data_IF_898139175378
#
_entry.id   IF_898139175378
#
_cell.length_a   1.000
_cell.length_b   1.000
_cell.length_c   1.000
_cell.angle_alpha   90.00
_cell.angle_beta   90.00
_cell.angle_gamma   90.00
#
_symmetry.space_group_name_H-M   'P 1'
#
loop_
_entity.id
_entity.type
_entity.pdbx_description
1 polymer ?
#
# COMPACT_ATOMS: atom_id res chain seq x y z
N UNK A 1 59.60 21.08 85.60
CA UNK A 1 58.61 22.35 85.80
C UNK A 1 58.80 22.70 83.76
N UNK A 2 58.00 23.00 83.13
CA UNK A 2 57.43 23.23 81.88
C UNK A 2 56.95 22.86 81.45
N UNK A 3 55.76 22.38 81.10
CA UNK A 3 55.01 21.54 80.28
C UNK A 3 54.85 22.53 78.53
N UNK A 4 55.23 21.96 77.29
CA UNK A 4 55.56 22.77 76.00
C UNK A 4 53.71 22.13 75.80
N UNK A 5 52.77 23.27 74.68
CA UNK A 5 51.73 22.93 74.50
C UNK A 5 51.99 22.11 72.95
N UNK A 6 50.66 21.36 72.88
CA UNK A 6 50.48 21.66 71.41
C UNK A 6 48.56 21.02 71.28
N UNK A 7 47.95 21.90 71.00
CA UNK A 7 46.52 22.03 71.05
C UNK A 7 46.55 21.29 69.18
N UNK A 8 45.31 20.33 69.38
CA UNK A 8 44.95 19.96 68.41
C UNK A 8 43.47 19.85 68.11
N UNK A 9 42.11 20.05 67.09
CA UNK A 9 41.17 20.29 67.22
C UNK A 9 40.83 19.30 66.23
N UNK A 10 40.37 17.70 66.04
CA UNK A 10 39.71 17.06 65.18
C UNK A 10 38.36 16.98 65.50
N UNK A 11 37.78 17.08 64.02
CA UNK A 11 36.00 17.46 63.77
C UNK A 11 35.55 16.39 63.97
N UNK A 12 33.95 16.95 63.84
CA UNK A 12 32.46 16.81 63.50
C UNK A 12 32.11 15.42 62.81
N UNK A 13 31.60 14.02 63.89
CA UNK A 13 31.31 13.13 62.59
C UNK A 13 30.08 13.70 62.04
N UNK A 14 30.10 13.47 60.60
CA UNK A 14 29.34 13.24 59.36
C UNK A 14 28.52 11.90 59.92
N UNK A 15 27.43 11.60 60.05
CA UNK A 15 26.73 10.63 59.92
C UNK A 15 26.36 10.23 58.21
N UNK A 16 27.07 9.94 57.05
CA UNK A 16 26.79 9.45 56.07
C UNK A 16 26.08 8.60 56.08
N UNK A 17 24.43 8.13 56.15
CA UNK A 17 23.43 7.56 55.59
C UNK A 17 24.12 6.65 54.35
N UNK A 18 24.47 5.16 54.87
CA UNK A 18 24.83 3.79 53.50
C UNK A 18 23.53 3.81 52.83
N UNK A 19 22.95 4.56 51.93
CA UNK A 19 21.69 3.95 51.21
C UNK A 19 22.91 3.05 50.01
N UNK A 20 23.24 2.69 50.04
CA UNK A 20 24.21 1.70 48.99
C UNK A 20 23.75 2.04 47.75
N UNK A 21 23.82 2.92 47.12
CA UNK A 21 23.83 3.10 45.33
C UNK A 21 23.78 2.22 44.68
N UNK A 22 23.04 1.05 44.12
CA UNK A 22 23.07 0.13 43.16
C UNK A 22 24.84 0.56 42.57
N UNK A 23 25.61 -0.62 42.18
CA UNK A 23 26.57 -0.04 41.53
C UNK A 23 26.57 0.40 40.37
N UNK A 24 26.39 1.56 39.58
CA UNK A 24 26.62 2.18 38.38
C UNK A 24 27.97 1.14 37.76
N UNK A 25 26.36 0.40 36.53
CA UNK A 25 27.23 -0.49 35.78
C UNK A 25 28.49 -0.16 35.15
N UNK A 26 29.91 -0.25 35.44
CA UNK A 26 30.76 0.63 34.89
C UNK A 26 31.54 -1.00 34.43
N UNK A 27 31.40 -0.78 33.15
CA UNK A 27 31.39 -1.69 31.77
C UNK A 27 30.36 -0.96 30.88
N UNK A 28 30.15 0.21 30.55
CA UNK A 28 29.16 0.75 29.79
C UNK A 28 28.86 0.81 28.38
N UNK A 29 28.14 -0.25 28.08
CA UNK A 29 27.66 0.18 26.84
C UNK A 29 26.78 1.30 26.60
N UNK A 30 26.65 1.97 25.58
CA UNK A 30 26.21 3.14 25.49
C UNK A 30 24.64 2.82 25.48
N UNK A 31 24.30 3.67 26.10
CA UNK A 31 22.41 3.43 26.55
C UNK A 31 21.84 5.16 25.73
N UNK A 32 21.10 5.06 25.20
CA UNK A 32 20.96 6.24 24.47
C UNK A 32 19.84 6.73 25.27
N UNK A 33 18.55 6.05 25.49
CA UNK A 33 17.56 6.76 25.33
C UNK A 33 16.97 6.19 27.48
N UNK A 34 18.38 5.53 28.09
CA UNK A 34 18.27 5.29 29.25
C UNK A 34 17.09 4.16 29.74
N UNK A 35 16.58 3.72 29.09
CA UNK A 35 15.97 2.37 29.44
C UNK A 35 16.30 0.93 30.30
N UNK A 36 17.95 1.22 30.61
CA UNK A 36 18.96 0.12 30.68
C UNK A 36 18.83 -1.27 30.39
N UNK A 37 18.52 -0.99 28.71
CA UNK A 37 19.22 -1.71 27.43
C UNK A 37 20.47 -1.33 27.09
N UNK A 38 21.55 -2.16 26.42
CA UNK A 38 22.69 -1.47 25.41
C UNK A 38 22.02 -1.13 24.39
N UNK A 39 22.41 0.00 23.37
CA UNK A 39 21.99 0.09 21.88
C UNK A 39 22.83 -0.81 21.11
N UNK A 40 23.40 -1.63 21.04
CA UNK A 40 23.36 -2.83 20.54
C UNK A 40 22.47 -3.95 20.79
N UNK A 41 22.23 -4.03 21.79
CA UNK A 41 20.79 -5.08 22.14
C UNK A 41 19.71 -4.55 22.28
N UNK A 42 19.61 -2.82 22.08
CA UNK A 42 18.33 -2.55 22.08
C UNK A 42 17.69 -2.36 20.80
N UNK A 43 16.40 -2.59 20.62
CA UNK A 43 15.93 -2.95 19.14
C UNK A 43 14.44 -1.46 19.19
N UNK A 44 15.04 -0.48 20.34
CA UNK A 44 14.49 0.79 19.96
C UNK A 44 15.27 1.96 20.36
N UNK A 45 16.66 2.06 20.01
CA UNK A 45 17.62 3.12 20.55
C UNK A 45 17.75 4.07 20.92
N UNK A 46 16.46 5.01 20.32
CA UNK A 46 15.62 6.19 20.25
C UNK A 46 14.68 6.34 20.81
N UNK A 47 13.59 5.01 22.26
CA UNK A 47 12.29 5.36 22.42
C UNK A 47 12.39 4.40 23.35
N UNK A 48 12.50 4.50 24.70
CA UNK A 48 12.79 3.74 25.80
C UNK A 48 11.60 2.30 25.92
N UNK A 49 12.22 1.58 26.23
CA UNK A 49 11.69 0.15 25.49
C UNK A 49 12.17 -0.76 26.60
N UNK A 50 12.31 -0.60 28.34
CA UNK A 50 13.15 -1.97 28.82
C UNK A 50 12.47 -3.38 28.65
N UNK A 51 11.52 -3.73 28.38
CA UNK A 51 10.43 -5.18 28.17
C UNK A 51 10.86 -5.40 26.47
N UNK A 52 11.85 -4.77 26.03
CA UNK A 52 12.27 -5.42 24.70
C UNK A 52 11.01 -5.91 23.73
N UNK A 53 9.62 -5.57 23.70
CA UNK A 53 8.74 -6.21 23.29
C UNK A 53 9.02 -6.19 21.75
N UNK A 54 8.97 -6.54 20.76
CA UNK A 54 8.52 -7.26 19.38
C UNK A 54 7.69 -7.95 19.08
N UNK A 55 6.65 -7.18 18.33
CA UNK A 55 5.10 -8.76 18.47
C UNK A 55 5.84 -9.63 16.99
N UNK A 56 6.13 -8.82 15.97
CA UNK A 56 6.45 -9.31 14.85
C UNK A 56 7.68 -10.08 14.50
N UNK A 57 8.80 -9.59 15.16
CA UNK A 57 10.48 -10.24 15.36
C UNK A 57 11.31 -9.83 14.37
N UNK A 58 10.53 -8.23 13.77
CA UNK A 58 11.52 -8.30 12.26
C UNK A 58 12.66 -7.08 13.18
N UNK A 59 12.95 -6.87 14.33
CA UNK A 59 13.42 -6.55 14.97
C UNK A 59 14.11 -4.96 15.28
N UNK A 60 12.77 -4.12 15.29
CA UNK A 60 12.65 -3.10 15.90
C UNK A 60 11.27 -3.37 17.12
N UNK A 61 11.04 -2.82 18.44
CA UNK A 61 10.81 -3.17 18.76
C UNK A 61 9.16 -2.39 19.20
N UNK A 62 8.21 -2.49 19.76
CA UNK A 62 7.05 -2.56 19.33
C UNK A 62 6.81 -1.03 19.69
N UNK A 63 7.58 -0.37 20.90
CA UNK A 63 7.24 0.94 21.21
C UNK A 63 8.02 2.18 20.01
N UNK A 64 8.83 1.71 18.79
CA UNK A 64 9.67 2.36 17.96
C UNK A 64 9.27 2.59 16.83
N UNK A 65 8.23 0.96 16.35
CA UNK A 65 7.69 0.49 15.88
C UNK A 65 6.44 0.80 14.78
N UNK A 66 6.00 1.63 13.62
CA UNK A 66 5.09 1.65 13.07
C UNK A 66 3.94 0.66 12.80
N UNK A 67 4.37 -0.41 12.72
CA UNK A 67 3.73 -1.08 12.19
C UNK A 67 3.86 -2.92 12.95
N UNK A 68 3.85 -2.83 14.29
CA UNK A 68 4.34 -3.62 15.29
C UNK A 68 3.73 -4.65 15.45
N UNK A 69 2.56 -4.80 14.12
CA UNK A 69 2.38 -6.48 14.13
C UNK A 69 2.45 -7.19 12.76
N UNK A 70 3.17 -6.17 11.80
CA UNK A 70 3.77 -6.74 10.45
C UNK A 70 5.06 -6.39 10.52
N UNK A 71 5.87 -7.99 9.93
CA UNK A 71 7.83 -7.99 9.77
C UNK A 71 7.83 -7.21 9.16
N UNK A 72 7.08 -7.12 7.76
CA UNK A 72 7.10 -6.65 6.61
C UNK A 72 7.25 -5.04 6.40
N UNK A 73 6.69 -3.85 7.38
CA UNK A 73 6.42 -2.84 7.52
C UNK A 73 5.49 -2.58 6.45
N UNK A 74 5.38 -0.56 6.92
CA UNK A 74 4.92 -0.12 5.18
C UNK A 74 5.68 -0.31 4.33
N UNK A 75 5.92 -1.01 3.70
CA UNK A 75 7.07 -1.74 2.37
C UNK A 75 6.80 -0.28 1.36
N UNK A 76 5.72 0.57 1.26
CA UNK A 76 5.71 1.68 0.34
C UNK A 76 5.90 2.74 0.82
N UNK A 77 5.74 3.01 2.00
CA UNK A 77 5.44 4.47 2.46
C UNK A 77 4.33 5.09 2.37
N UNK A 78 2.82 4.32 2.26
CA UNK A 78 1.86 5.18 2.22
C UNK A 78 1.04 5.78 3.39
N UNK A 79 1.33 5.06 5.07
CA UNK A 79 1.07 5.12 5.85
C UNK A 79 0.16 4.22 6.38
N UNK A 80 0.50 2.99 5.63
CA UNK A 80 -0.60 1.65 6.25
C UNK A 80 0.54 0.66 5.84
N UNK A 81 0.43 -0.49 7.09
CA UNK A 81 0.86 -1.51 7.20
C UNK A 81 0.66 -2.62 6.29
N UNK A 82 1.53 -3.37 5.80
CA UNK A 82 1.94 -4.25 4.57
C UNK A 82 0.53 -5.52 4.67
N UNK A 83 -0.08 -5.44 6.33
CA UNK A 83 -0.53 -6.63 6.27
C UNK A 83 -2.44 -6.19 6.56
N UNK A 84 -2.38 -4.84 6.57
CA UNK A 84 -3.50 -3.84 6.13
C UNK A 84 -3.70 -3.39 5.02
N UNK A 85 -2.56 -3.12 4.49
CA UNK A 85 -2.37 -2.14 2.84
C UNK A 85 -3.36 -3.09 1.77
N UNK A 86 -4.43 -2.90 1.35
CA UNK A 86 -5.04 -3.37 0.22
C UNK A 86 -4.08 -3.29 -1.23
N UNK A 87 -2.87 -2.74 -0.52
CA UNK A 87 -1.65 -2.97 -1.87
C UNK A 87 -0.24 -2.59 -1.49
N UNK A 88 0.29 -3.35 -0.96
CA UNK A 88 1.35 -3.33 -0.48
C UNK A 88 2.34 -2.99 -0.73
N UNK A 89 2.66 -3.08 -1.88
CA UNK A 89 3.86 -2.35 -3.13
C UNK A 89 3.86 -1.49 -4.08
N UNK A 90 2.46 -0.69 -3.59
CA UNK A 90 2.01 0.63 -4.24
C UNK A 90 1.56 1.69 -3.74
N UNK A 91 2.25 3.05 -3.43
CA UNK A 91 1.75 4.04 -2.69
C UNK A 91 0.28 4.38 -3.06
N UNK A 92 -0.51 4.14 -1.55
CA UNK A 92 -1.65 4.74 -1.83
C UNK A 92 -2.61 4.97 -0.81
N UNK A 93 -2.31 6.16 -0.12
CA UNK A 93 -3.02 6.11 1.70
C UNK A 93 -3.91 6.58 1.75
N UNK A 94 -4.99 6.62 0.57
CA UNK A 94 -6.65 6.85 0.43
C UNK A 94 -6.87 5.54 0.02
N UNK A 95 -6.54 4.56 0.11
CA UNK A 95 -6.91 2.83 -0.03
C UNK A 95 -7.84 2.87 -0.99
N UNK A 96 -8.24 3.62 -2.35
CA UNK A 96 -9.07 3.70 -3.56
C UNK A 96 -8.74 2.51 -4.08
N UNK A 97 -7.78 1.66 -4.19
CA UNK A 97 -7.35 0.53 -5.24
C UNK A 97 -7.39 -0.61 -4.50
N UNK A 98 -8.66 -1.55 -5.43
CA UNK A 98 -8.63 -3.12 -5.25
C UNK A 98 -7.55 -3.80 -5.88
N UNK A 99 -7.51 -5.01 -4.59
CA UNK A 99 -6.72 -6.08 -5.14
C UNK A 99 -7.37 -6.42 -6.22
N UNK A 100 -6.67 -6.95 -7.20
CA UNK A 100 -7.17 -7.30 -8.64
C UNK A 100 -7.59 -9.09 -8.35
N UNK A 101 -8.29 -9.51 -9.12
CA UNK A 101 -8.56 -11.46 -8.87
C UNK A 101 -7.40 -12.20 -9.01
N UNK A 102 -6.01 -11.02 -9.78
CA UNK A 102 -4.90 -11.84 -9.09
C UNK A 102 -4.10 -11.71 -8.51
N UNK A 103 -4.61 -10.89 -7.52
CA UNK A 103 -3.96 -10.10 -5.99
C UNK A 103 -3.00 -9.19 -6.71
N UNK A 104 -2.71 -8.61 -7.63
CA UNK A 104 -2.07 -7.02 -8.21
C UNK A 104 -2.33 -6.32 -8.03
N UNK A 105 -1.85 -5.16 -7.35
CA UNK A 105 -1.96 -4.01 -6.92
C UNK A 105 -2.19 -3.05 -8.51
N UNK A 106 -3.82 -2.71 -8.93
CA UNK A 106 -3.82 -1.60 -9.97
C UNK A 106 -4.43 -0.40 -9.53
N UNK A 107 -4.49 0.56 -10.33
CA UNK A 107 -5.67 2.00 -9.73
C UNK A 107 -6.93 1.23 -9.92
N UNK A 108 -7.70 2.19 -8.80
CA UNK A 108 -9.40 1.47 -8.52
C UNK A 108 -9.98 1.82 -10.11
N UNK A 109 -9.64 1.42 -11.06
CA UNK A 109 -10.04 1.75 -12.51
C UNK A 109 -9.25 1.41 -12.88
N UNK A 110 -8.94 -0.41 -12.75
CA UNK A 110 -8.72 -1.08 -13.61
C UNK A 110 -8.85 -0.74 -15.73
N UNK A 111 -8.45 -0.73 -16.60
CA UNK A 111 -8.55 -1.36 -18.14
C UNK A 111 -7.78 -2.48 -17.86
N UNK A 112 -9.36 -3.62 -18.56
CA UNK A 112 -9.13 -4.55 -18.70
C UNK A 112 -8.36 -4.74 -19.84
N UNK A 113 -7.57 -5.95 -20.81
CA UNK A 113 -7.38 -6.09 -21.87
C UNK A 113 -8.34 -5.48 -22.72
N UNK A 114 -8.08 -5.48 -24.16
CA UNK A 114 -9.07 -5.31 -24.82
C UNK A 114 -10.25 -6.27 -25.21
N UNK A 115 -11.27 -6.38 -25.03
CA UNK A 115 -12.54 -7.00 -25.28
C UNK A 115 -13.07 -6.26 -25.86
N UNK A 116 -13.65 -6.59 -26.97
CA UNK A 116 -15.00 -5.65 -27.87
C UNK A 116 -16.03 -5.57 -26.89
N UNK A 117 -16.96 -4.80 -26.58
CA UNK A 117 -17.86 -4.37 -25.50
C UNK A 117 -17.67 -4.19 -24.24
N UNK A 118 -16.48 -4.03 -23.81
CA UNK A 118 -15.60 -4.41 -22.48
C UNK A 118 -15.57 -2.45 -22.19
N UNK A 119 -16.31 -1.88 -22.16
CA UNK A 119 -15.86 -0.72 -21.66
C UNK A 119 -15.49 0.06 -20.89
N UNK A 120 -15.81 -0.80 -19.68
CA UNK A 120 -15.41 -0.18 -18.20
C UNK A 120 -14.02 -1.11 -18.44
N UNK A 121 -13.68 -2.33 -18.82
CA UNK A 121 -12.18 -2.57 -18.93
C UNK A 121 -12.13 -3.86 -17.73
N UNK A 122 -12.81 -4.45 -17.36
CA UNK A 122 -13.16 -5.21 -16.76
C UNK A 122 -13.26 -6.86 -16.79
N UNK A 123 -12.62 -7.35 -18.04
CA UNK A 123 -12.71 -8.27 -19.13
C UNK A 123 -13.69 -8.79 -18.99
N UNK A 124 -14.93 -8.25 -18.85
CA UNK A 124 -16.61 -9.08 -18.36
C UNK A 124 -17.64 -7.79 -19.32
N UNK A 125 -17.98 -8.18 -20.79
CA UNK A 125 -18.75 -7.94 -21.55
C UNK A 125 -20.40 -8.09 -20.56
N UNK A 126 -20.73 -6.72 -19.92
CA UNK A 126 -22.12 -6.77 -19.10
C UNK A 126 -22.76 -5.32 -19.18
N UNK A 127 -23.92 -4.92 -18.74
CA UNK A 127 -24.45 -3.60 -18.29
C UNK A 127 -24.14 -2.27 -17.91
N UNK A 128 -23.04 -2.78 -17.38
CA UNK A 128 -22.24 -1.96 -16.76
C UNK A 128 -21.43 -0.84 -18.41
N UNK A 129 -21.06 -1.98 -19.19
CA UNK A 129 -20.48 -1.29 -20.21
C UNK A 129 -20.99 -0.69 -21.06
N UNK A 130 -21.96 -1.00 -21.56
CA UNK A 130 -23.46 -0.43 -22.13
C UNK A 130 -23.50 1.24 -21.59
N UNK A 131 -24.01 1.38 -20.13
CA UNK A 131 -24.40 2.31 -19.50
C UNK A 131 -23.18 2.85 -19.15
N UNK A 132 -21.84 2.99 -19.37
CA UNK A 132 -20.66 3.71 -19.67
C UNK A 132 -20.45 4.28 -20.95
N UNK A 133 -20.34 3.70 -22.05
CA UNK A 133 -20.62 4.17 -23.46
C UNK A 133 -21.49 5.48 -23.35
N UNK A 134 -22.97 5.17 -22.54
CA UNK A 134 -24.42 5.93 -22.97
C UNK A 134 -23.83 7.10 -22.20
N UNK A 135 -22.94 7.06 -20.90
CA UNK A 135 -22.98 7.91 -20.20
C UNK A 135 -21.78 8.89 -21.05
N UNK A 136 -20.62 8.43 -21.29
CA UNK A 136 -19.70 9.13 -22.08
C UNK A 136 -20.38 9.50 -23.06
N UNK A 137 -21.21 9.35 -23.91
CA UNK A 137 -21.60 10.09 -25.20
C UNK A 137 -22.76 11.05 -25.13
N UNK A 138 -23.54 10.72 -23.70
CA UNK A 138 -24.88 11.82 -23.65
C UNK A 138 -24.63 12.82 -22.61
N UNK A 139 -23.89 12.44 -21.44
CA UNK A 139 -23.83 12.44 -20.07
C UNK A 139 -22.75 13.46 -19.43
N UNK A 140 -21.31 13.79 -20.46
CA UNK A 140 -20.10 13.90 -20.26
C UNK A 140 -19.67 13.30 -18.77
N UNK A 141 -19.61 12.28 -19.11
CA UNK A 141 -18.76 11.35 -17.98
C UNK A 141 -17.41 11.00 -18.74
N UNK A 142 -16.50 10.94 -18.60
CA UNK A 142 -15.13 10.74 -18.81
C UNK A 142 -15.01 9.49 -19.81
N UNK A 143 -14.27 9.85 -20.97
CA UNK A 143 -14.00 9.17 -21.97
C UNK A 143 -13.77 7.65 -21.79
N UNK A 144 -14.20 6.32 -22.11
CA UNK A 144 -13.70 5.10 -22.07
C UNK A 144 -11.97 4.71 -22.35
N UNK A 145 -11.37 4.40 -20.94
CA UNK A 145 -9.70 4.19 -21.18
C UNK A 145 -9.98 3.61 -22.23
N UNK A 146 -10.28 2.94 -22.98
CA UNK A 146 -10.38 1.39 -24.24
C UNK A 146 -11.19 2.16 -25.03
N UNK A 147 -11.65 3.45 -25.97
CA UNK A 147 -12.25 3.44 -26.65
C UNK A 147 -12.61 2.63 -28.05
N UNK A 148 -11.74 1.74 -28.27
CA UNK A 148 -11.78 0.83 -29.16
C UNK A 148 -12.91 -0.54 -28.40
N UNK A 149 -12.83 -0.32 -27.27
CA UNK A 149 -13.63 -1.36 -26.43
C UNK A 149 -15.55 -1.23 -26.75
N UNK A 150 -15.22 0.19 -27.11
CA UNK A 150 -16.57 0.52 -26.72
C UNK A 150 -17.03 0.97 -28.44
N UNK A 151 -16.57 0.78 -29.18
CA UNK A 151 -16.82 0.22 -30.66
C UNK A 151 -17.38 -0.81 -30.95
N UNK A 152 -18.51 -1.33 -30.19
CA UNK A 152 -19.29 -2.80 -30.12
C UNK A 152 -19.82 -3.52 -31.30
N UNK A 153 -19.83 -2.69 -32.44
CA UNK A 153 -20.24 -2.97 -33.33
C UNK A 153 -19.03 -3.28 -34.70
N UNK A 154 -18.01 -2.39 -33.86
CA UNK A 154 -16.68 -2.89 -35.40
C UNK A 154 -16.40 -1.91 -36.04
N UNK A 155 -17.16 -0.82 -36.27
CA UNK A 155 -17.18 -0.05 -37.72
C UNK A 155 -16.52 1.25 -37.29
N UNK A 156 -15.58 1.31 -36.43
CA UNK A 156 -14.72 2.55 -36.18
C UNK A 156 -14.92 3.54 -35.78
N UNK A 157 -16.23 3.81 -35.23
CA UNK A 157 -17.05 4.88 -34.87
C UNK A 157 -17.21 4.43 -33.24
N UNK A 158 -17.59 5.35 -32.16
CA UNK A 158 -18.32 4.95 -31.06
C UNK A 158 -19.43 6.10 -31.36
N UNK A 159 -20.37 5.21 -31.01
CA UNK A 159 -22.30 6.44 -30.93
C UNK A 159 -22.77 5.43 -30.27
N UNK A 160 -24.12 5.84 -30.82
CA UNK A 160 -25.53 5.20 -29.74
C UNK A 160 -25.75 3.63 -30.24
N UNK A 161 -25.31 3.34 -31.64
CA UNK A 161 -25.30 2.05 -32.21
C UNK A 161 -24.70 0.92 -31.09
N UNK A 162 -23.45 1.30 -30.13
CA UNK A 162 -22.78 0.06 -29.82
C UNK A 162 -22.80 0.10 -28.58
N UNK A 163 -23.55 0.87 -27.76
CA UNK A 163 -24.41 0.36 -26.40
C UNK A 163 -25.74 -0.25 -26.78
N UNK A 164 -26.22 -0.23 -27.45
CA UNK A 164 -27.43 -0.46 -28.20
C UNK A 164 -26.78 -2.23 -28.97
N UNK A 165 -26.02 -1.89 -29.42
CA UNK A 165 -25.21 -3.53 -29.98
C UNK A 165 -25.06 -4.51 -28.53
N UNK A 166 -24.55 -3.91 -27.71
CA UNK A 166 -24.17 -4.46 -26.34
C UNK A 166 -25.24 -5.03 -25.52
N UNK A 167 -26.02 -3.95 -25.81
CA UNK A 167 -27.79 -4.54 -25.09
C UNK A 167 -28.18 -6.09 -25.50
N UNK A 168 -28.23 -5.37 -27.07
CA UNK A 168 -29.42 -6.69 -27.93
C UNK A 168 -28.30 -8.16 -27.76
N UNK A 169 -26.99 -7.99 -27.92
CA UNK A 169 -26.42 -9.57 -27.58
C UNK A 169 -26.68 -9.86 -26.34
N UNK A 170 -26.41 -9.03 -25.33
CA UNK A 170 -26.72 -9.40 -23.97
C UNK A 170 -28.51 -9.65 -23.49
N UNK A 171 -29.22 -9.33 -23.99
CA UNK A 171 -30.93 -9.69 -23.13
C UNK A 171 -31.45 -10.25 -24.61
N UNK A 172 -31.16 -9.64 -25.66
CA UNK A 172 -32.39 -10.18 -26.84
C UNK A 172 -31.43 -11.18 -27.84
N UNK A 173 -30.39 -12.10 -27.33
CA UNK A 173 -29.70 -13.35 -28.25
C UNK A 173 -29.53 -12.75 -29.77
N UNK A 174 -28.70 -11.44 -29.49
CA UNK A 174 -28.45 -10.72 -30.61
C UNK A 174 -26.91 -11.43 -31.15
N UNK A 175 -26.51 -11.06 -31.83
CA UNK A 175 -25.08 -11.23 -32.71
C UNK A 175 -23.89 -10.81 -31.06
N UNK A 176 -23.24 -11.95 -31.62
CA UNK A 176 -22.16 -11.46 -30.32
C UNK A 176 -21.40 -10.02 -31.29
N UNK A 177 -20.57 -9.45 -29.93
CA UNK A 177 -19.86 -8.26 -30.65
C UNK A 177 -18.77 -8.84 -31.54
N UNK A 178 -18.24 -8.60 -32.95
CA UNK A 178 -17.07 -8.97 -33.87
C UNK A 178 -16.07 -9.46 -32.81
N UNK A 179 -15.45 -10.44 -33.12
CA UNK A 179 -13.27 -10.48 -33.03
C UNK A 179 -12.63 -9.44 -33.12
N UNK A 180 -11.61 -9.54 -32.36
CA UNK A 180 -11.36 -9.83 -30.98
C UNK A 180 -12.30 -9.36 -29.75
N UNK A 181 -12.89 -10.87 -29.15
CA UNK A 181 -14.43 -11.01 -28.31
C UNK A 181 -13.98 -12.01 -27.16
N UNK A 182 -12.29 -12.05 -26.89
CA UNK A 182 -11.12 -12.55 -26.25
C UNK A 182 -10.45 -11.56 -26.18
N UNK A 183 -9.49 -11.80 -25.05
CA UNK A 183 -8.23 -11.36 -24.54
C UNK A 183 -7.12 -10.70 -25.74
N UNK A 184 -7.12 -10.47 -26.90
CA UNK A 184 -6.63 -10.16 -28.43
C UNK A 184 -6.43 -9.14 -29.05
N UNK A 185 -5.23 -9.00 -29.73
CA UNK A 185 -5.19 -7.64 -30.36
C UNK A 185 -6.29 -7.88 -31.55
N UNK A 186 -6.91 -6.30 -32.30
CA UNK A 186 -7.84 -6.89 -32.79
C UNK A 186 -6.83 -6.29 -34.27
N UNK A 187 -7.16 -6.68 -35.42
CA UNK A 187 -6.62 -6.08 -36.77
C UNK A 187 -7.45 -5.33 -37.71
N UNK A 188 -8.71 -4.99 -37.06
CA UNK A 188 -10.12 -3.96 -37.50
C UNK A 188 -8.72 -2.32 -37.48
N UNK A 189 -8.98 -2.19 -38.75
CA UNK A 189 -8.58 -0.56 -38.85
C UNK A 189 -9.27 0.49 -38.07
N UNK A 190 -10.06 -0.30 -37.74
CA UNK A 190 -11.37 0.98 -36.81
C UNK A 190 -10.41 1.10 -35.65
N UNK A 191 -10.45 -0.23 -34.69
CA UNK A 191 -10.27 -0.45 -33.45
C UNK A 191 -8.47 0.27 -33.05
N UNK A 192 -7.45 -0.20 -33.93
CA UNK A 192 -6.49 0.34 -34.33
C UNK A 192 -6.40 1.91 -33.95
N UNK A 193 -7.42 2.25 -35.21
CA UNK A 193 -7.65 4.48 -35.03
C UNK A 193 -8.24 4.25 -33.75
N UNK A 194 -9.04 3.72 -33.09
CA UNK A 194 -9.69 4.18 -32.02
C UNK A 194 -8.79 3.74 -30.29
N UNK A 195 -7.92 2.92 -30.71
CA UNK A 195 -6.91 2.82 -29.76
C UNK A 195 -6.94 1.79 -28.68
N UNK A 196 -6.30 1.11 -28.39
CA UNK A 196 -6.35 -0.28 -27.03
C UNK A 196 -5.40 -0.69 -26.81
N UNK A 197 -4.05 0.16 -26.82
CA UNK A 197 -3.03 -0.83 -27.14
C UNK A 197 -2.46 -1.32 -25.92
N UNK A 198 -2.97 -1.78 -25.36
CA UNK A 198 -2.49 -1.98 -23.91
C UNK A 198 -1.94 -3.55 -23.65
N UNK A 199 -1.23 -4.03 -23.35
CA UNK A 199 -0.25 -5.22 -23.89
C UNK A 199 -0.23 -6.62 -22.98
N UNK A 200 -1.46 -7.01 -22.10
CA UNK A 200 -1.17 -7.75 -21.15
C UNK A 200 -2.71 -8.51 -21.16
N UNK A 201 -2.34 -9.52 -21.96
CA UNK A 201 -3.11 -10.72 -21.94
C UNK A 201 -2.20 -11.83 -21.33
N UNK A 202 -2.11 -11.78 -19.67
CA UNK A 202 -1.05 -13.02 -19.24
C UNK A 202 -1.42 -14.44 -19.84
N UNK A 203 -0.29 -14.94 -20.36
CA UNK A 203 -0.72 -16.40 -21.30
C UNK A 203 -0.71 -17.46 -19.85
#
# INVERSE_FOLDING_TARGET
MKNFLATALLPVFVLISLAADPPVALSGCPDRDGDGVCNDDDNCILTSNPDQADADGDGRGDACDYCPADPANDIDHDGICGDVDTCPDLWNPDQLQEAGPDGSCRPAEWVGPFIRGDSQGDYHVQIGDAVLTLNWLFLGAPEPRCVASADASADGRVDISDPIWTLVWLFMGGVPPPAPNECELSSNAGDISLGCESWFCDQ
#
